data_IF_398343877111
#
_entry.id   IF_398343877111
#
_cell.length_a   1.000
_cell.length_b   1.000
_cell.length_c   1.000
_cell.angle_alpha   90.00
_cell.angle_beta   90.00
_cell.angle_gamma   90.00
#
_symmetry.space_group_name_H-M   'P 1'
#
loop_
_entity.id
_entity.type
_entity.pdbx_description
1 polymer ?
#
# COMPACT_ATOMS: atom_id res chain seq x y z
N UNK A 1 7.64 22.55 -31.24
CA UNK A 1 7.37 21.30 -30.74
C UNK A 1 7.19 21.16 -29.32
N UNK A 2 5.74 21.15 -28.70
CA UNK A 2 5.83 20.06 -27.57
C UNK A 2 6.91 19.13 -26.69
N UNK A 3 7.49 19.56 -25.75
CA UNK A 3 8.34 18.66 -24.91
C UNK A 3 7.66 17.24 -25.00
N UNK A 4 6.19 17.00 -25.35
CA UNK A 4 5.42 15.97 -25.17
C UNK A 4 5.69 14.66 -26.79
N UNK A 5 5.57 15.95 -27.61
CA UNK A 5 5.64 15.83 -29.29
C UNK A 5 6.90 14.87 -29.04
N UNK A 6 8.46 15.33 -28.86
CA UNK A 6 9.73 14.89 -28.73
C UNK A 6 10.04 13.66 -28.45
N UNK A 7 9.22 13.71 -27.27
CA UNK A 7 9.20 12.46 -26.19
C UNK A 7 9.14 10.73 -26.37
N UNK A 8 7.62 10.97 -27.05
CA UNK A 8 7.13 10.28 -28.23
C UNK A 8 7.55 9.32 -29.02
N UNK A 9 8.78 10.31 -29.47
CA UNK A 9 9.79 9.77 -30.47
C UNK A 9 10.64 8.40 -30.16
N UNK A 10 11.07 8.89 -28.94
CA UNK A 10 12.30 8.04 -28.36
C UNK A 10 11.25 6.71 -27.31
N UNK A 11 10.48 6.75 -26.77
CA UNK A 11 9.79 5.60 -25.96
C UNK A 11 9.76 4.46 -26.55
N UNK A 12 10.23 3.65 -25.56
CA UNK A 12 9.90 1.69 -26.26
C UNK A 12 8.33 1.53 -26.05
N UNK A 13 7.86 0.76 -27.04
CA UNK A 13 6.41 0.55 -27.46
C UNK A 13 6.14 -0.54 -26.50
N UNK A 14 4.88 -0.02 -25.34
CA UNK A 14 4.23 -0.25 -24.24
C UNK A 14 3.37 -1.59 -24.07
N UNK A 15 3.93 -2.48 -23.52
CA UNK A 15 3.68 -4.09 -23.34
C UNK A 15 1.82 -4.23 -22.79
N UNK A 16 1.09 -4.64 -22.76
CA UNK A 16 -0.48 -5.35 -22.73
C UNK A 16 -0.15 -4.63 -21.24
N UNK A 17 0.54 -5.74 -19.99
CA UNK A 17 0.98 -5.58 -18.47
C UNK A 17 1.34 -4.03 -18.39
N UNK A 18 2.61 -3.52 -19.12
CA UNK A 18 3.12 -2.28 -18.56
C UNK A 18 1.82 -1.41 -18.67
N UNK A 19 0.86 -1.22 -19.93
CA UNK A 19 0.24 -0.39 -20.29
C UNK A 19 -1.19 -0.64 -18.80
N UNK A 20 -1.87 -1.98 -18.41
CA UNK A 20 -2.54 -1.55 -17.57
C UNK A 20 -1.90 -1.10 -16.16
N UNK A 21 -0.59 -1.42 -15.82
CA UNK A 21 0.11 -1.58 -14.87
C UNK A 21 0.02 1.03 -14.77
N UNK A 22 0.48 1.42 -15.79
CA UNK A 22 0.54 2.78 -15.91
C UNK A 22 -0.91 3.39 -16.06
N UNK A 23 -2.11 2.67 -16.34
CA UNK A 23 -3.62 2.81 -16.56
C UNK A 23 -4.29 2.56 -15.02
N UNK A 24 -3.43 1.73 -14.10
CA UNK A 24 -3.75 1.66 -13.04
C UNK A 24 -3.33 2.80 -11.66
N UNK A 25 -2.15 3.75 -12.44
CA UNK A 25 -2.15 5.02 -11.35
C UNK A 25 -2.75 5.81 -11.90
N UNK A 26 -3.18 7.20 -10.75
CA UNK A 26 -3.21 8.36 -11.24
C UNK A 26 -2.56 9.57 -10.66
N UNK A 27 -3.20 10.59 -11.32
CA UNK A 27 -2.29 12.06 -11.41
C UNK A 27 -2.70 12.82 -10.28
N UNK A 28 -2.09 13.35 -9.52
CA UNK A 28 -2.56 13.80 -8.56
C UNK A 28 -1.89 15.93 -8.43
N UNK A 29 -1.32 15.75 -7.49
CA UNK A 29 -0.94 17.43 -7.11
C UNK A 29 -0.19 18.12 -8.43
N UNK A 30 1.19 16.70 -8.30
CA UNK A 30 1.99 16.96 -9.33
C UNK A 30 1.68 17.26 -10.84
N UNK A 31 0.71 16.71 -11.13
CA UNK A 31 -0.24 17.54 -12.26
C UNK A 31 -0.21 19.32 -12.49
N UNK A 32 -0.67 20.00 -11.67
CA UNK A 32 -0.69 21.13 -11.20
C UNK A 32 0.70 21.98 -11.27
N UNK A 33 1.66 21.55 -10.40
CA UNK A 33 2.96 21.15 -10.40
C UNK A 33 3.79 21.63 -11.81
N UNK A 34 3.87 20.47 -12.60
CA UNK A 34 4.75 19.88 -13.61
C UNK A 34 3.75 21.19 -14.63
N UNK A 35 2.48 21.81 -14.92
CA UNK A 35 2.07 22.20 -15.54
C UNK A 35 2.38 24.40 -15.02
N UNK A 36 3.19 24.19 -13.75
CA UNK A 36 3.52 25.43 -14.11
C UNK A 36 2.86 26.36 -12.96
N UNK A 37 1.60 25.94 -12.28
CA UNK A 37 0.06 26.23 -11.68
C UNK A 37 -0.03 25.49 -10.37
N UNK A 38 0.95 25.29 -9.84
CA UNK A 38 0.47 24.56 -8.57
C UNK A 38 -0.93 24.76 -7.94
N UNK A 39 -1.81 24.16 -7.72
CA UNK A 39 -2.96 24.37 -7.06
C UNK A 39 -2.93 24.25 -5.47
N UNK A 40 -2.37 25.09 -4.72
CA UNK A 40 -2.39 24.81 -3.41
C UNK A 40 -4.22 25.24 -2.84
N UNK A 41 -4.99 25.34 -3.42
CA UNK A 41 -6.51 25.32 -2.49
C UNK A 41 -7.00 23.84 -2.94
N UNK A 42 -6.47 22.82 -3.89
CA UNK A 42 -6.93 21.34 -4.29
C UNK A 42 -6.23 21.03 -2.53
N UNK A 43 -4.98 20.82 -2.70
CA UNK A 43 -4.59 20.64 -1.20
C UNK A 43 -4.81 20.58 0.19
N UNK A 44 -5.26 22.00 0.13
CA UNK A 44 -5.94 22.04 1.77
C UNK A 44 -7.21 21.91 1.62
N UNK A 45 -8.10 21.86 0.33
CA UNK A 45 -9.49 20.88 0.62
C UNK A 45 -9.47 19.61 0.69
N UNK A 46 -8.32 19.04 0.68
CA UNK A 46 -7.93 17.19 0.72
C UNK A 46 -9.05 16.91 2.46
N UNK A 47 -9.54 15.85 2.24
CA UNK A 47 -10.48 15.90 2.94
C UNK A 47 -9.42 15.03 4.34
N UNK A 48 -9.45 14.65 5.64
CA UNK A 48 -8.61 14.13 6.66
C UNK A 48 -9.11 12.44 6.39
N UNK A 49 -7.99 11.82 6.30
CA UNK A 49 -8.21 10.62 6.13
C UNK A 49 -8.69 10.17 7.36
N UNK A 50 -9.70 8.77 7.37
CA UNK A 50 -10.19 8.69 8.59
C UNK A 50 -10.58 7.28 8.63
N UNK A 51 -10.20 6.48 9.60
CA UNK A 51 -10.52 4.72 9.47
C UNK A 51 -12.01 4.75 10.04
N UNK A 52 -12.21 3.43 8.75
CA UNK A 52 -13.73 2.74 9.34
C UNK A 52 -13.50 2.47 10.80
N UNK A 53 -14.92 1.75 11.40
CA UNK A 53 -14.94 1.07 12.52
C UNK A 53 -14.06 -0.57 12.39
N UNK A 54 -14.24 -0.93 11.40
CA UNK A 54 -14.04 -2.27 10.62
C UNK A 54 -12.05 -1.74 10.65
N UNK A 55 -11.42 -1.26 10.22
CA UNK A 55 -10.36 -0.72 9.78
C UNK A 55 -9.63 -0.58 11.68
N UNK A 56 -10.33 0.74 12.51
CA UNK A 56 -10.13 0.78 13.61
C UNK A 56 -9.90 -0.34 14.08
N UNK A 57 -11.13 -1.39 13.71
CA UNK A 57 -10.69 -2.86 15.09
C UNK A 57 -10.03 -3.72 14.71
N UNK A 58 -9.18 -3.43 13.50
CA UNK A 58 -8.72 -4.23 12.69
C UNK A 58 -7.05 -3.90 13.27
N UNK A 59 -6.80 -2.55 13.63
CA UNK A 59 -5.88 -1.82 13.88
C UNK A 59 -5.51 -1.83 15.74
N UNK A 60 -6.69 -2.03 16.37
CA UNK A 60 -6.64 -1.77 17.84
C UNK A 60 -6.84 -3.31 18.18
N UNK A 61 -6.48 -4.69 17.82
CA UNK A 61 -7.07 -6.07 17.64
C UNK A 61 -5.84 -6.83 16.87
N UNK A 62 -5.93 -7.37 15.99
CA UNK A 62 -4.99 -7.61 14.87
C UNK A 62 -3.80 -7.63 15.01
N UNK A 63 -3.63 -6.07 14.59
CA UNK A 63 -2.21 -4.91 14.39
C UNK A 63 -1.77 -5.31 15.94
N UNK A 64 -1.94 -4.80 16.89
CA UNK A 64 -1.35 -4.67 18.28
C UNK A 64 -1.23 -6.55 18.74
N UNK A 65 -1.81 -7.21 18.40
CA UNK A 65 -1.85 -8.39 19.18
C UNK A 65 0.13 -8.99 18.27
N UNK A 66 -0.38 -8.81 16.66
CA UNK A 66 0.71 -8.88 16.01
C UNK A 66 2.11 -8.30 16.50
N UNK A 67 2.23 -6.94 16.88
CA UNK A 67 2.92 -6.51 17.64
C UNK A 67 4.10 -6.94 18.82
N UNK A 68 3.06 -7.54 19.30
CA UNK A 68 2.98 -8.38 20.94
C UNK A 68 3.72 -9.82 20.60
N UNK A 69 4.06 -10.49 19.07
CA UNK A 69 4.06 -11.28 19.15
C UNK A 69 5.62 -11.61 18.37
N UNK A 70 5.95 -10.35 17.57
CA UNK A 70 7.46 -9.84 17.41
C UNK A 70 8.38 -9.27 18.33
N UNK A 71 9.41 -10.16 18.28
CA UNK A 71 10.63 -9.56 18.80
C UNK A 71 11.61 -9.09 17.89
N UNK A 72 11.56 -8.04 17.13
CA UNK A 72 12.68 -7.93 15.98
C UNK A 72 14.29 -7.96 16.20
N UNK A 73 14.67 -8.18 17.38
CA UNK A 73 16.09 -8.41 18.07
C UNK A 73 16.18 -9.98 17.24
N UNK A 74 15.39 -9.92 17.59
CA UNK A 74 15.51 -11.75 17.97
C UNK A 74 15.14 -12.29 16.18
N UNK A 75 14.74 -11.47 15.32
CA UNK A 75 13.97 -11.48 13.94
C UNK A 75 15.30 -11.28 13.11
N UNK A 76 15.87 -10.06 13.77
CA UNK A 76 17.40 -10.14 13.10
C UNK A 76 18.66 -11.08 13.05
N UNK A 77 18.21 -11.96 13.75
CA UNK A 77 19.41 -13.11 14.37
C UNK A 77 19.15 -13.91 13.55
N UNK A 78 17.88 -14.24 12.73
CA UNK A 78 17.37 -15.35 12.03
C UNK A 78 17.40 -15.12 10.56
N UNK A 79 17.46 -16.23 9.86
CA UNK A 79 17.50 -16.26 8.03
C UNK A 79 15.18 -16.48 7.73
N UNK A 80 14.85 -16.75 8.83
CA UNK A 80 13.01 -16.47 8.68
C UNK A 80 11.81 -16.34 9.60
N UNK A 81 11.33 -15.47 8.94
CA UNK A 81 10.38 -14.85 10.08
C UNK A 81 9.71 -15.98 10.75
N UNK A 82 9.29 -16.30 11.81
CA UNK A 82 9.26 -17.76 12.51
C UNK A 82 7.40 -18.18 12.17
N UNK A 83 7.18 -19.20 11.59
CA UNK A 83 6.00 -19.80 11.17
C UNK A 83 4.61 -19.65 11.99
N UNK A 84 4.61 -19.02 13.09
CA UNK A 84 3.40 -18.70 13.92
C UNK A 84 2.90 -17.32 13.43
N UNK A 85 4.32 -16.29 12.92
CA UNK A 85 4.05 -15.20 12.79
C UNK A 85 3.07 -14.86 11.48
N UNK A 86 3.72 -16.11 10.44
CA UNK A 86 3.34 -16.29 9.16
C UNK A 86 1.63 -16.62 8.88
N UNK A 87 1.90 -17.64 9.76
CA UNK A 87 0.24 -18.15 10.46
C UNK A 87 -0.31 -17.11 10.48
N UNK A 88 0.16 -16.08 11.72
CA UNK A 88 -0.97 -15.20 11.70
C UNK A 88 -1.57 -14.52 10.97
N UNK A 89 -0.61 -13.86 10.54
CA UNK A 89 -0.72 -12.80 9.00
C UNK A 89 -1.50 -13.32 8.02
N UNK A 90 -1.70 -14.32 7.83
CA UNK A 90 -2.57 -15.42 7.12
C UNK A 90 -3.92 -15.18 7.31
N UNK A 91 -4.00 -16.12 8.45
CA UNK A 91 -5.42 -15.96 9.30
C UNK A 91 -6.34 -14.94 9.24
N UNK A 92 -5.79 -13.74 9.70
CA UNK A 92 -6.14 -12.36 9.57
C UNK A 92 -6.16 -11.10 8.66
N UNK A 93 -5.23 -12.10 7.17
CA UNK A 93 -5.57 -11.26 6.08
C UNK A 93 -4.68 -9.98 6.07
N UNK A 94 -3.59 -10.21 6.42
CA UNK A 94 -2.77 -9.17 6.62
C UNK A 94 -2.22 -8.80 5.19
N UNK A 95 -1.75 -9.92 4.23
CA UNK A 95 -1.59 -9.64 2.68
C UNK A 95 -2.53 -9.71 1.88
N UNK A 96 -4.08 -9.28 2.68
CA UNK A 96 -4.95 -9.13 1.42
C UNK A 96 -5.72 -7.93 1.75
N UNK A 97 -5.55 -6.92 2.61
CA UNK A 97 -6.41 -5.62 2.88
C UNK A 97 -6.43 -5.09 2.32
N UNK A 98 -6.22 -4.61 0.96
CA UNK A 98 -6.80 -3.54 0.04
C UNK A 98 -7.55 -4.90 -1.23
N UNK A 99 -7.35 -6.25 -1.03
CA UNK A 99 -8.07 -6.47 -1.66
C UNK A 99 -9.87 -6.71 -1.65
N UNK A 100 -10.37 -6.40 -2.37
CA UNK A 100 -11.68 -6.29 -2.64
C UNK A 100 -12.75 -7.54 -2.00
N UNK A 101 -13.48 -7.28 -1.02
CA UNK A 101 -14.86 -8.24 -0.25
C UNK A 101 -14.85 -9.12 -1.15
N UNK A 102 -15.53 -9.05 -2.37
CA UNK A 102 -15.96 -9.89 -3.14
C UNK A 102 -15.01 -10.85 -3.48
N UNK A 103 -13.64 -10.48 -3.59
CA UNK A 103 -12.62 -11.65 -3.87
C UNK A 103 -12.11 -12.38 -2.12
N UNK A 104 -12.72 -12.47 -1.33
CA UNK A 104 -12.07 -12.66 0.37
C UNK A 104 -10.86 -11.74 0.51
N UNK A 105 -10.46 -10.29 0.05
CA UNK A 105 -9.74 -9.46 1.11
C UNK A 105 -10.21 -8.88 1.95
N UNK A 106 -10.07 -7.73 2.41
CA UNK A 106 -11.08 -6.90 3.55
C UNK A 106 -11.24 -5.41 3.52
N UNK A 107 -11.01 -5.36 1.92
CA UNK A 107 -10.99 -4.18 0.83
C UNK A 107 -10.92 -2.85 1.86
N UNK A 108 -9.88 -2.34 2.58
CA UNK A 108 -9.24 -1.59 3.74
C UNK A 108 -8.68 -0.38 2.52
N UNK A 109 -8.97 0.74 2.79
CA UNK A 109 -8.25 2.01 2.36
C UNK A 109 -6.99 2.15 2.23
N UNK A 110 -6.80 2.94 1.51
CA UNK A 110 -5.25 3.17 1.20
C UNK A 110 -4.85 4.02 2.38
N UNK A 111 -5.45 4.74 3.29
CA UNK A 111 -5.30 5.34 4.56
C UNK A 111 -5.12 4.08 5.77
N UNK A 112 -5.66 3.38 5.76
CA UNK A 112 -5.90 2.16 6.88
C UNK A 112 -4.67 1.11 6.72
N UNK A 113 -4.64 1.22 5.26
CA UNK A 113 -3.05 0.09 4.72
C UNK A 113 -2.10 0.96 5.31
N UNK A 114 -1.73 2.34 5.33
CA UNK A 114 -0.65 3.17 5.18
C UNK A 114 -0.66 3.10 6.69
N UNK A 115 -1.52 3.17 7.46
CA UNK A 115 -1.55 3.11 8.91
C UNK A 115 -0.90 2.10 9.31
N UNK A 116 -1.75 1.14 9.05
CA UNK A 116 -1.36 -0.66 9.34
C UNK A 116 0.17 -0.79 9.37
N UNK A 117 0.52 -0.71 8.12
CA UNK A 117 2.47 -0.31 7.82
C UNK A 117 2.78 0.37 8.79
N UNK A 118 2.69 1.73 8.92
CA UNK A 118 3.60 2.55 9.74
C UNK A 118 3.28 1.74 11.48
N UNK A 119 2.34 1.71 12.03
CA UNK A 119 2.28 0.89 12.72
C UNK A 119 3.07 0.01 12.73
N UNK A 120 3.11 -1.16 12.20
CA UNK A 120 3.89 -2.46 12.51
C UNK A 120 5.16 -2.11 12.47
N UNK A 121 5.64 -0.90 11.22
CA UNK A 121 7.15 -0.76 11.24
C UNK A 121 8.17 -0.18 12.00
N UNK A 122 6.98 0.25 13.40
CA UNK A 122 7.41 1.21 14.70
C UNK A 122 8.40 -0.30 15.40
N UNK A 123 7.32 -1.40 15.31
CA UNK A 123 7.71 -2.55 15.98
C UNK A 123 8.72 -3.63 15.30
N UNK A 124 8.57 -3.59 13.96
CA UNK A 124 9.07 -4.51 12.98
C UNK A 124 9.65 -3.97 11.28
N UNK A 125 10.86 -3.10 11.13
CA UNK A 125 10.58 -3.44 9.67
C UNK A 125 10.50 -3.82 9.19
N UNK A 126 10.84 -4.92 9.49
CA UNK A 126 10.80 -6.71 8.50
C UNK A 126 9.66 -7.25 7.98
N UNK A 127 9.10 -7.22 9.25
CA UNK A 127 7.40 -7.70 8.90
C UNK A 127 6.84 -6.51 8.41
N UNK A 128 7.08 -5.13 8.52
CA UNK A 128 6.03 -3.84 7.90
C UNK A 128 6.58 -4.74 6.31
N UNK A 129 7.48 -4.56 5.55
CA UNK A 129 7.58 -4.99 4.16
C UNK A 129 7.15 -5.98 4.07
N UNK A 130 6.95 -7.15 4.71
CA UNK A 130 6.34 -8.74 4.57
C UNK A 130 4.87 -8.20 4.32
N UNK A 131 4.44 -7.53 5.03
CA UNK A 131 2.68 -7.24 4.87
C UNK A 131 2.45 -6.31 3.94
N UNK A 132 3.30 -5.34 3.73
CA UNK A 132 3.34 -3.63 2.78
C UNK A 132 3.46 -4.39 1.15
N UNK A 133 4.17 -5.40 0.86
CA UNK A 133 5.04 -5.70 -0.26
C UNK A 133 3.45 -6.17 -1.18
N UNK A 134 2.63 -7.28 -0.66
CA UNK A 134 1.90 -7.59 -1.24
C UNK A 134 0.40 -6.59 -1.50
N UNK A 135 0.60 -5.65 -0.75
CA UNK A 135 -0.51 -4.64 -0.30
C UNK A 135 -0.22 -3.16 -1.12
N UNK A 136 1.10 -3.34 -1.97
CA UNK A 136 1.41 -2.11 -2.68
C UNK A 136 1.53 -2.76 -4.26
N UNK A 137 2.83 -3.74 -4.63
CA UNK A 137 3.35 -4.45 -5.52
C UNK A 137 2.67 -5.99 -6.22
N UNK A 138 1.41 -6.14 -5.12
CA UNK A 138 0.77 -7.34 -5.25
C UNK A 138 -0.07 -7.23 -6.55
N UNK A 139 -0.62 -8.53 -7.02
CA UNK A 139 -1.59 -8.35 -8.06
C UNK A 139 -2.80 -8.09 -7.85
N UNK A 140 -3.55 -8.15 -6.41
CA UNK A 140 -4.39 -6.77 -6.16
C UNK A 140 -4.71 -5.96 -6.48
N UNK A 141 -3.35 -4.92 -6.92
CA UNK A 141 -3.86 -3.60 -7.91
C UNK A 141 -4.69 -4.44 -9.37
N UNK A 142 -4.27 -5.18 -10.33
CA UNK A 142 -5.24 -5.58 -11.37
C UNK A 142 -6.68 -5.91 -10.86
N UNK A 143 -7.05 -6.38 -9.33
CA UNK A 143 -8.20 -6.58 -9.13
C UNK A 143 -9.25 -5.45 -8.89
N UNK A 144 -8.85 -4.02 -9.30
CA UNK A 144 -9.77 -3.09 -8.33
C UNK A 144 -10.65 -2.40 -9.48
#
# INVERSE_FOLDING_TARGET
MSIRTSLKKVLPPISITEQEALDAGDVWIESSIYQGKPDMAALRSLPQGTLTADEQAFLDGPVVELINMVDDYALSNEDHIPQPVIDFLCKNKFFSMIIPKKFGGLEFSPYANSTIVATIAVASGAIAVTVMVPNSLGPGELLM
#
